data_IF_589934459731
#
_entry.id   IF_589934459731
#
_cell.length_a   1.000
_cell.length_b   1.000
_cell.length_c   1.000
_cell.angle_alpha   90.00
_cell.angle_beta   90.00
_cell.angle_gamma   90.00
#
_symmetry.space_group_name_H-M   'P 1'
#
loop_
_entity.id
_entity.type
_entity.pdbx_description
1 polymer ?
#
# COMPACT_ATOMS: atom_id res chain seq x y z
N UNK A 1 0.91 14.28 7.69
CA UNK A 1 -0.04 14.35 6.60
C UNK A 1 -0.68 12.97 6.76
N UNK A 2 -1.97 13.17 7.16
CA UNK A 2 -2.44 12.18 6.83
C UNK A 2 -3.06 11.94 5.47
N UNK A 3 -2.93 10.13 5.04
CA UNK A 3 -2.97 10.14 3.25
C UNK A 3 -4.83 10.49 3.08
N UNK A 4 -5.50 10.57 4.24
CA UNK A 4 -6.97 11.01 3.54
C UNK A 4 -7.77 12.57 2.99
N UNK A 5 -6.33 13.01 2.03
CA UNK A 5 -6.64 14.61 1.53
C UNK A 5 -6.47 13.42 -0.15
N UNK A 6 -7.93 13.92 -0.95
CA UNK A 6 -8.07 13.86 -1.90
C UNK A 6 -7.00 13.25 -3.20
N UNK A 7 -5.93 13.41 -2.46
CA UNK A 7 -4.32 13.11 -3.83
C UNK A 7 -4.01 11.87 -4.04
N UNK A 8 -4.24 10.99 -3.10
CA UNK A 8 -3.68 9.20 -2.97
C UNK A 8 -4.88 8.29 -2.74
N UNK A 9 -4.48 7.03 -3.96
CA UNK A 9 -5.47 6.20 -4.45
C UNK A 9 -5.15 4.74 -4.33
N UNK A 10 -5.28 3.82 -4.15
CA UNK A 10 -5.29 2.40 -4.40
C UNK A 10 -5.27 2.37 -5.64
N UNK A 11 -4.74 2.30 -7.22
CA UNK A 11 -4.49 1.69 -8.34
C UNK A 11 -4.70 0.97 -8.48
N UNK A 12 -4.26 -0.38 -7.52
CA UNK A 12 -4.19 -2.11 -8.08
C UNK A 12 -3.77 -3.09 -6.59
N UNK A 13 -4.56 -3.82 -6.47
CA UNK A 13 -4.12 -4.79 -4.93
C UNK A 13 -4.89 -6.17 -6.02
N UNK A 14 -4.11 -6.85 -5.03
CA UNK A 14 -3.76 -8.36 -5.73
C UNK A 14 -5.15 -9.25 -4.69
N UNK A 15 -5.83 -8.79 -3.69
CA UNK A 15 -7.50 -8.81 -3.40
C UNK A 15 -7.85 -7.73 -3.39
N UNK A 16 -9.32 -8.41 -3.22
CA UNK A 16 -10.31 -7.29 -3.09
C UNK A 16 -11.87 -8.03 -2.51
N UNK A 17 -11.16 -7.90 -1.10
CA UNK A 17 -12.72 -8.26 -0.26
C UNK A 17 -13.69 -7.74 -0.35
N UNK A 18 -15.09 -7.59 0.05
CA UNK A 18 -15.73 -6.96 -0.26
C UNK A 18 -16.15 -6.14 0.87
N UNK A 19 -16.00 -6.64 2.17
CA UNK A 19 -15.92 -6.33 3.63
C UNK A 19 -15.02 -5.94 3.90
N UNK A 20 -13.39 -6.12 3.56
CA UNK A 20 -12.44 -5.57 3.88
C UNK A 20 -11.60 -5.01 2.12
N UNK A 21 -12.06 -4.17 1.57
CA UNK A 21 -11.40 -3.65 0.13
C UNK A 21 -10.42 -2.77 0.59
N UNK A 22 -9.69 -2.85 -0.85
CA UNK A 22 -8.29 -2.28 -0.71
C UNK A 22 -8.58 -0.70 -0.69
N UNK A 23 -9.28 0.08 -0.34
CA UNK A 23 -9.37 1.34 0.20
C UNK A 23 -9.28 1.00 1.48
N UNK A 24 -9.38 0.48 2.32
CA UNK A 24 -9.14 0.62 3.72
C UNK A 24 -7.51 0.28 3.96
N UNK A 25 -6.79 0.34 3.06
CA UNK A 25 -5.42 0.68 3.06
C UNK A 25 -4.78 2.27 3.39
N UNK A 26 -5.69 2.79 3.43
CA UNK A 26 -5.55 4.54 3.20
C UNK A 26 -6.11 4.77 4.72
N UNK A 27 -7.41 3.99 5.16
CA UNK A 27 -8.47 4.60 6.28
C UNK A 27 -7.25 4.79 7.34
N UNK A 28 -6.96 5.80 8.22
CA UNK A 28 -6.33 6.11 9.31
C UNK A 28 -6.63 5.47 10.86
N UNK A 29 -7.62 4.91 10.46
CA UNK A 29 -8.67 3.85 12.02
C UNK A 29 -7.40 2.34 11.73
N UNK A 30 -6.92 2.12 12.99
CA UNK A 30 -6.15 0.72 12.70
C UNK A 30 -7.40 -0.77 13.13
N UNK A 31 -8.79 0.34 13.22
CA UNK A 31 -10.17 -0.79 13.02
C UNK A 31 -10.29 -1.19 11.77
N UNK A 32 -10.03 -0.51 10.81
CA UNK A 32 -10.27 -0.60 9.24
C UNK A 32 -9.62 -0.92 8.63
N UNK A 33 -9.26 -2.20 7.46
CA UNK A 33 -8.33 -2.45 7.39
C UNK A 33 -8.49 -3.53 6.10
N UNK A 34 -7.64 -3.48 5.20
CA UNK A 34 -7.66 -4.67 4.09
C UNK A 34 -7.11 -6.13 4.09
N UNK A 35 -7.50 -7.23 3.57
CA UNK A 35 -7.37 -8.27 3.38
C UNK A 35 -7.25 -9.47 2.45
N UNK A 36 -6.02 -9.86 2.87
CA UNK A 36 -5.39 -10.96 1.55
C UNK A 36 -6.53 -12.17 1.65
N UNK A 37 -7.26 -12.36 0.53
CA UNK A 37 -7.67 -13.97 0.68
C UNK A 37 -7.56 -15.30 -0.03
N UNK A 38 -6.08 -15.14 -0.44
CA UNK A 38 -5.51 -16.01 -1.19
C UNK A 38 -4.05 -15.99 -0.74
N UNK A 39 -3.26 -17.02 -1.94
CA UNK A 39 -1.76 -17.32 -1.45
C UNK A 39 -0.84 -15.95 -1.68
N UNK A 40 0.41 -16.48 -1.27
CA UNK A 40 1.88 -15.42 -1.43
C UNK A 40 1.99 -15.06 -2.62
N UNK A 41 2.84 -14.63 -3.17
CA UNK A 41 2.59 -12.94 -3.23
C UNK A 41 1.70 -12.18 -2.97
N UNK A 42 1.14 -11.11 -2.35
CA UNK A 42 0.17 -10.50 -2.21
C UNK A 42 0.72 -8.98 -2.34
N UNK A 43 0.18 -8.34 -3.00
CA UNK A 43 0.73 -6.33 -2.96
C UNK A 43 -0.47 -5.63 -3.62
N UNK A 44 -0.07 -4.04 -3.28
CA UNK A 44 -1.24 -3.28 -3.59
C UNK A 44 0.09 -2.28 -4.49
N UNK A 45 -1.03 -1.40 -4.77
CA UNK A 45 -0.17 0.08 -5.05
C UNK A 45 -1.06 0.71 -5.02
N UNK A 46 -0.21 1.87 -4.20
CA UNK A 46 -0.52 3.18 -4.35
C UNK A 46 0.05 4.36 -4.54
N UNK A 47 -1.21 5.05 -5.71
CA UNK A 47 -0.94 5.86 -6.81
C UNK A 47 -1.02 7.65 -6.21
N UNK A 48 0.00 8.64 -6.45
CA UNK A 48 -0.23 10.08 -5.83
C UNK A 48 -0.70 10.61 -7.14
N UNK A 49 -1.38 11.40 -7.23
CA UNK A 49 -1.79 12.14 -8.22
C UNK A 49 -0.67 13.24 -8.57
N UNK A 50 0.37 13.74 -8.18
CA UNK A 50 1.17 14.58 -7.84
C UNK A 50 2.38 13.97 -7.41
N UNK A 51 3.65 14.51 -7.94
CA UNK A 51 5.14 13.92 -7.02
C UNK A 51 5.29 13.91 -5.74
N UNK A 52 5.37 13.02 -4.74
CA UNK A 52 5.17 13.75 -3.44
C UNK A 52 6.89 13.05 -2.78
N UNK A 53 7.13 13.93 -1.84
CA UNK A 53 8.58 13.51 -0.65
C UNK A 53 8.08 13.17 0.61
N UNK A 54 8.10 12.39 1.26
CA UNK A 54 7.81 11.61 2.59
C UNK A 54 9.11 11.28 3.06
N UNK A 55 9.32 11.63 4.07
CA UNK A 55 10.09 11.25 5.36
C UNK A 55 9.97 10.19 6.07
N UNK A 56 8.34 9.65 6.09
CA UNK A 56 8.10 8.54 7.37
C UNK A 56 6.89 7.99 6.35
N UNK A 57 7.11 6.44 6.25
CA UNK A 57 5.51 5.32 6.26
C UNK A 57 5.37 4.81 7.17
N UNK A 58 4.34 4.16 7.75
CA UNK A 58 3.98 3.96 8.88
C UNK A 58 2.95 2.61 8.80
N UNK A 59 3.32 1.69 8.45
CA UNK A 59 2.59 -0.01 8.34
C UNK A 59 2.36 -0.60 9.49
N UNK A 60 0.58 -0.71 10.16
CA UNK A 60 0.63 -1.52 10.63
C UNK A 60 -0.37 -2.67 10.06
N UNK A 61 -0.08 -4.06 10.39
CA UNK A 61 -0.03 -4.83 9.64
C UNK A 61 -0.04 -6.19 10.63
N UNK A 62 -0.77 -7.27 10.46
CA UNK A 62 -0.76 -8.84 11.16
C UNK A 62 -0.45 -9.73 10.26
N UNK A 63 -0.08 -11.08 11.11
CA UNK A 63 0.47 -11.96 10.15
C UNK A 63 1.58 -11.97 8.88
N UNK A 64 2.51 -10.68 8.75
CA UNK A 64 3.16 -10.44 7.71
C UNK A 64 4.22 -10.75 7.99
N UNK A 65 5.14 -12.21 7.24
CA UNK A 65 6.36 -12.26 8.01
C UNK A 65 7.61 -11.21 6.90
N UNK A 66 7.23 -11.61 5.63
CA UNK A 66 8.28 -10.38 4.79
C UNK A 66 7.38 -9.42 3.74
N UNK A 67 7.93 -8.46 3.82
CA UNK A 67 7.58 -7.30 3.40
C UNK A 67 8.64 -6.44 2.57
N UNK A 68 8.17 -6.11 0.71
CA UNK A 68 9.14 -5.50 0.49
C UNK A 68 7.84 -3.88 -0.24
N UNK A 69 8.69 -2.85 -0.21
CA UNK A 69 7.99 -1.80 -0.78
C UNK A 69 9.53 -1.48 -1.68
N UNK A 70 8.67 -0.75 -2.95
CA UNK A 70 9.10 -0.71 -4.38
C UNK A 70 8.72 0.92 -4.46
N UNK A 71 9.80 1.45 -5.24
CA UNK A 71 8.94 3.10 -5.12
C UNK A 71 8.89 3.40 -6.78
N UNK A 72 8.57 3.94 -7.57
CA UNK A 72 8.78 4.69 -9.14
C UNK A 72 8.05 6.36 -8.79
N UNK A 73 8.86 6.74 -9.73
CA UNK A 73 8.67 8.22 -9.95
C UNK A 73 7.72 8.52 -11.36
N UNK A 74 7.45 7.10 -11.95
CA UNK A 74 7.03 6.83 -13.69
C UNK A 74 5.59 7.49 -13.70
N UNK A 75 4.89 7.95 -14.72
CA UNK A 75 3.40 8.02 -15.06
C UNK A 75 3.20 6.95 -14.58
N UNK A 76 3.35 5.82 -15.21
CA UNK A 76 3.20 4.39 -15.35
C UNK A 76 3.61 3.37 -14.46
N UNK A 77 2.87 2.44 -13.44
CA UNK A 77 2.89 1.65 -12.74
C UNK A 77 4.17 0.91 -12.95
N UNK A 78 5.64 1.39 -13.38
CA UNK A 78 6.69 0.62 -13.81
C UNK A 78 7.84 0.92 -13.27
N UNK A 79 9.01 0.01 -13.65
CA UNK A 79 10.27 0.14 -12.44
C UNK A 79 10.62 0.83 -11.66
N UNK A 80 10.21 -0.04 -11.09
CA UNK A 80 9.95 0.29 -9.66
C UNK A 80 11.65 -0.22 -9.13
N UNK A 81 12.07 0.78 -7.84
CA UNK A 81 13.41 0.54 -7.13
C UNK A 81 12.75 0.08 -5.90
N UNK A 82 13.53 -0.60 -5.48
CA UNK A 82 13.68 -1.06 -3.95
C UNK A 82 14.22 -0.59 -3.23
N UNK A 83 13.28 -0.01 -2.23
CA UNK A 83 13.43 0.75 -0.81
C UNK A 83 13.77 0.64 0.11
N UNK A 84 12.80 -0.83 0.84
CA UNK A 84 12.93 -1.67 1.99
C UNK A 84 12.45 -2.68 1.90
N UNK A 85 13.15 -3.57 2.33
CA UNK A 85 13.02 -4.81 2.54
C UNK A 85 13.14 -6.02 4.11
N UNK A 86 12.11 -5.89 4.79
CA UNK A 86 11.89 -6.28 6.47
C UNK A 86 11.44 -7.43 6.63
N UNK A 87 11.74 -8.42 7.07
CA UNK A 87 11.12 -9.83 7.72
C UNK A 87 11.10 -9.48 8.93
N UNK A 88 10.23 -10.10 9.59
CA UNK A 88 9.95 -10.43 10.78
C UNK A 88 10.35 -12.07 11.54
#
# INVERSE_FOLDING_TARGET
MTLAESNVFISMSSSADQDYPPSNILDPSDNVFWMTTGLYPQEFIITFKEPIEFRQIRFVTTNVKRFVMFTTSNTEPRNFDTILEKSN
#
